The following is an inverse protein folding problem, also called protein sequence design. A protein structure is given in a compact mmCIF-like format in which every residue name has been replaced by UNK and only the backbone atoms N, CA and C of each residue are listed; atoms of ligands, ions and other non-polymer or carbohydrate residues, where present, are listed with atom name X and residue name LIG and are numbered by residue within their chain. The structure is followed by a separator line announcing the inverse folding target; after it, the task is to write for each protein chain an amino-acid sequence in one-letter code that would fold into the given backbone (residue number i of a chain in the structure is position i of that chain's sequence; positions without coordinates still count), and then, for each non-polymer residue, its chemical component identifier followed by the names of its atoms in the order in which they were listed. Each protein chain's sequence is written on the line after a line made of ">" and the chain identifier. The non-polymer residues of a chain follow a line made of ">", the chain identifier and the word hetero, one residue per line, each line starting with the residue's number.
data_IF_049754008351
#
_entry.id   IF_049754008351
#
_cell.length_a   1.000
_cell.length_b   1.000
_cell.length_c   1.000
_cell.angle_alpha   90.00
_cell.angle_beta   90.00
_cell.angle_gamma   90.00
#
_symmetry.space_group_name_H-M   'P 1'
#
loop_
_entity.id
_entity.type
_entity.pdbx_description
1 polymer ?
#
# COMPACT_ATOMS: atom_id res chain seq x y z
N UNK A 1 3.33 49.73 -52.85
CA UNK A 1 3.29 49.70 -51.37
C UNK A 1 2.69 48.64 -50.81
N UNK A 2 3.35 47.68 -50.75
CA UNK A 2 2.76 46.09 -50.17
C UNK A 2 2.49 46.61 -49.11
N UNK A 3 1.38 46.75 -48.57
CA UNK A 3 1.02 47.18 -46.97
C UNK A 3 1.31 45.78 -46.21
N UNK A 4 1.84 46.24 -45.00
CA UNK A 4 2.24 45.50 -44.22
C UNK A 4 0.68 44.01 -43.60
N UNK A 5 0.20 43.43 -43.80
CA UNK A 5 -0.28 42.38 -43.22
C UNK A 5 -0.13 42.11 -41.91
N UNK A 6 -0.64 42.10 -41.39
CA UNK A 6 -0.54 42.28 -39.88
C UNK A 6 -0.94 41.02 -39.48
N UNK A 7 0.09 39.82 -39.67
CA UNK A 7 0.35 38.68 -39.17
C UNK A 7 0.02 37.84 -37.38
N UNK A 8 -1.08 37.62 -37.38
CA UNK A 8 -1.34 37.19 -35.89
C UNK A 8 -0.77 35.68 -35.26
N UNK A 9 -0.03 35.97 -34.35
CA UNK A 9 0.23 34.65 -33.59
C UNK A 9 -0.69 33.74 -32.66
N UNK A 10 -1.20 32.46 -33.08
CA UNK A 10 -1.74 32.31 -31.81
C UNK A 10 -0.93 31.75 -30.55
N UNK A 11 -2.10 32.10 -29.17
CA UNK A 11 -0.85 32.50 -28.04
C UNK A 11 -0.89 30.68 -27.44
N UNK A 12 -1.30 29.75 -27.74
CA UNK A 12 -1.62 28.20 -27.72
C UNK A 12 -1.20 27.81 -28.37
N UNK A 13 -0.84 28.00 -29.63
CA UNK A 13 -0.12 26.77 -30.79
C UNK A 13 1.28 27.71 -31.56
N UNK A 14 1.16 29.03 -31.35
CA UNK A 14 2.08 29.60 -32.59
C UNK A 14 2.03 29.77 -33.95
N UNK A 15 1.28 28.78 -34.14
CA UNK A 15 0.58 28.71 -35.84
C UNK A 15 -0.31 30.72 -36.09
N UNK A 16 -0.11 30.81 -37.24
CA UNK A 16 -0.81 32.00 -37.86
C UNK A 16 -2.01 32.50 -37.68
N UNK A 17 -2.66 33.13 -37.60
CA UNK A 17 -3.81 33.36 -37.48
C UNK A 17 -4.21 34.86 -38.49
N UNK A 18 -5.09 34.03 -39.76
CA UNK A 18 -5.11 34.75 -41.14
C UNK A 18 -6.42 35.88 -40.46
N UNK A 19 -5.88 37.18 -40.19
CA UNK A 19 -7.04 38.38 -40.24
C UNK A 19 -8.09 38.05 -40.99
N UNK A 20 -9.23 37.92 -41.28
CA UNK A 20 -10.56 38.16 -41.90
C UNK A 20 -10.33 39.35 -42.23
N UNK A 21 -10.09 39.41 -43.61
CA UNK A 21 -10.59 40.92 -44.66
C UNK A 21 -12.39 41.03 -44.80
N UNK A 22 -13.01 41.19 -43.46
CA UNK A 22 -14.25 42.02 -44.13
C UNK A 22 -14.28 43.35 -43.55
N UNK A 23 -14.95 44.44 -43.89
CA UNK A 23 -15.05 45.61 -43.10
C UNK A 23 -16.10 45.41 -41.83
N UNK A 24 -15.63 45.81 -40.83
CA UNK A 24 -16.04 45.60 -39.62
C UNK A 24 -15.57 43.76 -39.04
N UNK A 25 -14.97 43.23 -39.07
CA UNK A 25 -14.82 42.22 -38.52
C UNK A 25 -13.35 41.94 -37.51
N UNK A 26 -13.62 41.67 -36.01
CA UNK A 26 -12.73 41.25 -34.95
C UNK A 26 -11.99 40.19 -35.29
N UNK A 27 -10.45 40.95 -35.37
CA UNK A 27 -9.36 39.59 -35.78
C UNK A 27 -9.65 38.94 -34.38
N UNK A 28 -9.43 37.48 -34.57
CA UNK A 28 -9.12 36.46 -34.16
C UNK A 28 -8.21 36.03 -33.12
N UNK A 29 -8.39 35.70 -32.23
CA UNK A 29 -7.06 35.56 -31.49
C UNK A 29 -6.65 34.65 -30.99
N UNK A 30 -7.25 33.59 -31.74
CA UNK A 30 -6.49 32.15 -32.11
C UNK A 30 -7.11 31.41 -33.51
N UNK A 31 -6.07 30.56 -33.79
CA UNK A 31 -6.27 29.96 -34.66
C UNK A 31 -7.41 28.76 -35.43
N UNK A 32 -8.24 28.37 -33.99
CA UNK A 32 -8.80 26.94 -34.31
C UNK A 32 -9.61 27.28 -32.49
N UNK A 33 -10.92 26.58 -33.32
CA UNK A 33 -11.54 26.14 -31.79
C UNK A 33 -11.16 25.79 -31.10
N UNK A 34 -10.42 24.78 -30.76
CA UNK A 34 -9.45 23.73 -30.18
C UNK A 34 -8.23 24.89 -29.67
N UNK A 35 -7.93 25.85 -30.45
CA UNK A 35 -6.95 26.40 -29.07
C UNK A 35 -7.87 27.66 -28.64
N UNK A 36 -8.93 28.22 -28.42
CA UNK A 36 -10.24 28.86 -27.83
C UNK A 36 -10.15 28.39 -26.94
N UNK A 37 -10.63 26.89 -26.74
CA UNK A 37 -11.25 26.25 -26.05
C UNK A 37 -10.13 25.68 -25.19
N UNK A 38 -8.75 25.41 -25.32
CA UNK A 38 -7.87 25.36 -24.22
C UNK A 38 -6.93 26.39 -24.01
N UNK A 39 -7.05 27.57 -24.52
CA UNK A 39 -6.91 28.84 -23.32
C UNK A 39 -7.81 29.00 -22.27
N UNK A 40 -8.91 29.03 -22.55
CA UNK A 40 -10.26 28.59 -21.65
C UNK A 40 -9.70 27.68 -20.74
N UNK A 41 -9.79 26.57 -20.79
CA UNK A 41 -9.66 25.89 -19.63
C UNK A 41 -8.25 25.94 -18.72
N UNK A 42 -7.28 26.61 -19.39
CA UNK A 42 -5.62 27.00 -19.08
C UNK A 42 -6.16 27.98 -17.89
N UNK A 43 -7.04 28.81 -18.36
CA UNK A 43 -7.66 30.13 -17.55
C UNK A 43 -8.27 29.74 -16.42
N UNK A 44 -9.52 28.90 -16.82
CA UNK A 44 -10.36 28.32 -15.34
C UNK A 44 -9.04 27.55 -14.62
N UNK A 45 -8.44 26.42 -15.00
CA UNK A 45 -7.51 25.69 -13.71
C UNK A 45 -7.04 26.68 -13.27
N UNK A 46 -6.01 27.68 -13.44
CA UNK A 46 -5.64 28.48 -13.02
C UNK A 46 -6.27 29.62 -11.97
N UNK A 47 -7.12 29.64 -12.38
CA UNK A 47 -8.61 30.77 -11.83
C UNK A 47 -9.13 29.86 -10.57
N UNK A 48 -9.58 28.65 -10.83
CA UNK A 48 -9.90 27.80 -10.07
C UNK A 48 -9.53 26.18 -10.16
N UNK A 49 -8.19 26.14 -9.27
CA UNK A 49 -7.71 24.70 -8.77
C UNK A 49 -8.38 23.70 -8.10
N UNK A 50 -9.23 24.55 -6.97
CA UNK A 50 -9.79 23.66 -6.09
C UNK A 50 -11.09 22.91 -6.70
N UNK A 51 -11.38 23.46 -7.46
CA UNK A 51 -12.49 23.34 -8.36
C UNK A 51 -12.08 22.62 -9.58
N UNK A 52 -11.27 22.59 -9.61
CA UNK A 52 -10.60 21.59 -10.96
C UNK A 52 -9.79 20.27 -10.51
N UNK A 53 -9.91 20.30 -9.05
CA UNK A 53 -9.42 18.96 -8.14
C UNK A 53 -10.66 18.24 -8.36
N UNK A 54 -11.48 19.09 -7.54
CA UNK A 54 -12.78 18.37 -7.59
C UNK A 54 -13.51 17.40 -8.55
N UNK A 55 -13.67 18.41 -9.76
CA UNK A 55 -14.26 18.12 -11.30
C UNK A 55 -13.22 16.28 -11.59
N UNK A 56 -12.14 16.49 -10.98
CA UNK A 56 -11.22 15.55 -11.35
C UNK A 56 -10.94 14.27 -10.80
N UNK A 57 -11.59 14.59 -8.86
CA UNK A 57 -12.12 13.28 -8.43
C UNK A 57 -12.53 12.96 -8.95
N UNK A 58 -14.04 13.97 -9.17
CA UNK A 58 -15.71 13.06 -9.02
C UNK A 58 -15.31 12.30 -10.99
N UNK A 59 -14.44 12.57 -11.95
CA UNK A 59 -14.85 11.83 -12.92
C UNK A 59 -14.04 10.69 -12.57
N UNK A 60 -12.53 10.84 -11.78
CA UNK A 60 -12.14 9.26 -11.32
C UNK A 60 -12.83 8.54 -10.35
N UNK A 61 -13.51 8.96 -9.60
CA UNK A 61 -14.99 7.94 -8.97
C UNK A 61 -15.43 7.58 -10.27
N UNK A 62 -16.31 8.42 -11.01
CA UNK A 62 -17.03 7.51 -12.14
C UNK A 62 -16.39 6.71 -13.01
N UNK A 63 -15.08 6.62 -13.29
CA UNK A 63 -14.03 5.86 -13.96
C UNK A 63 -12.90 5.17 -12.94
N UNK A 64 -13.56 4.68 -12.04
CA UNK A 64 -12.41 3.73 -11.22
C UNK A 64 -12.02 2.82 -12.31
N UNK A 65 -12.68 1.89 -13.32
CA UNK A 65 -12.56 0.63 -13.71
C UNK A 65 -11.51 1.01 -15.12
N UNK A 66 -11.97 2.12 -15.50
CA UNK A 66 -11.06 2.61 -16.54
C UNK A 66 -9.57 3.33 -16.07
N UNK A 67 -9.60 4.10 -15.01
CA UNK A 67 -8.33 4.53 -14.15
C UNK A 67 -7.55 2.67 -13.61
N UNK A 68 -7.99 2.16 -13.29
CA UNK A 68 -7.42 1.07 -12.97
C UNK A 68 -6.75 -0.05 -13.49
N UNK A 69 -7.77 0.02 -15.26
CA UNK A 69 -7.26 -0.61 -16.43
C UNK A 69 -6.11 0.47 -17.19
N UNK A 70 -6.21 1.52 -17.10
CA UNK A 70 -4.94 2.29 -17.55
C UNK A 70 -3.82 2.29 -16.57
N UNK A 71 -3.98 1.89 -15.30
CA UNK A 71 -3.11 1.87 -14.30
C UNK A 71 -2.05 0.93 -14.31
N UNK A 72 -2.84 -0.18 -15.08
CA UNK A 72 -1.92 -1.89 -14.66
C UNK A 72 -1.66 -1.89 -16.05
N UNK A 73 -2.16 -1.05 -16.93
CA UNK A 73 -1.26 -1.06 -18.48
C UNK A 73 -0.33 -0.17 -18.64
N UNK A 74 0.01 0.85 -17.96
CA UNK A 74 0.70 2.00 -17.84
C UNK A 74 2.20 0.88 -16.74
N UNK A 75 1.82 0.14 -15.36
CA UNK A 75 2.83 -0.16 -14.86
C UNK A 75 3.13 -1.63 -15.93
N UNK A 76 2.45 -2.29 -16.47
CA UNK A 76 2.73 -3.59 -17.19
C UNK A 76 4.18 -3.10 -18.25
N UNK A 77 3.08 -1.95 -18.81
CA UNK A 77 4.44 -1.47 -19.92
C UNK A 77 6.08 -0.50 -19.62
N UNK A 78 5.79 0.03 -18.83
CA UNK A 78 6.94 0.27 -18.04
C UNK A 78 7.73 -0.16 -16.92
N UNK A 79 7.34 -1.42 -16.44
CA UNK A 79 7.84 -2.52 -15.48
C UNK A 79 9.15 -2.00 -15.40
N UNK A 80 9.93 -2.01 -16.27
CA UNK A 80 11.03 -2.14 -16.76
C UNK A 80 11.69 -0.45 -16.39
N UNK A 81 11.51 0.38 -16.72
CA UNK A 81 11.64 1.49 -16.85
C UNK A 81 11.63 2.35 -15.67
N UNK A 82 10.37 1.79 -15.10
CA UNK A 82 10.32 2.36 -13.22
C UNK A 82 11.04 1.39 -12.42
N UNK A 83 11.40 0.25 -12.70
CA UNK A 83 12.62 -0.20 -11.73
C UNK A 83 14.11 0.33 -11.83
N UNK A 84 14.25 0.56 -13.09
CA UNK A 84 15.54 1.26 -13.63
C UNK A 84 15.77 2.52 -12.67
N UNK A 85 14.39 3.13 -12.93
CA UNK A 85 14.40 4.67 -12.26
C UNK A 85 14.42 4.32 -10.75
N UNK A 86 13.61 3.53 -9.86
CA UNK A 86 13.67 2.96 -8.93
C UNK A 86 14.94 3.22 -8.27
N UNK A 87 15.40 2.05 -8.86
CA UNK A 87 17.15 1.77 -8.81
C UNK A 87 18.28 2.86 -8.46
N UNK A 88 17.94 3.65 -9.66
CA UNK A 88 18.52 4.82 -9.43
C UNK A 88 18.92 5.85 -8.22
N UNK A 89 17.09 6.24 -8.39
CA UNK A 89 16.91 6.58 -7.25
C UNK A 89 17.31 6.19 -5.45
N UNK A 90 17.38 5.20 -5.18
CA UNK A 90 17.60 4.45 -4.07
C UNK A 90 19.03 4.58 -3.93
N UNK A 91 19.92 4.27 -5.19
CA UNK A 91 21.68 3.97 -4.92
C UNK A 91 21.93 5.56 -4.82
N UNK A 92 21.28 6.98 -5.02
CA UNK A 92 21.55 7.70 -4.59
C UNK A 92 20.85 8.41 -3.37
N UNK A 93 19.97 7.58 -2.92
CA UNK A 93 19.09 8.29 -1.79
C UNK A 93 19.12 7.11 -0.78
N UNK A 94 20.78 6.00 -0.89
CA UNK A 94 20.93 5.22 0.12
C UNK A 94 20.62 5.65 1.51
N UNK A 95 21.51 6.85 1.96
CA UNK A 95 21.87 7.02 3.79
C UNK A 95 20.21 7.38 4.04
N UNK A 96 19.28 7.99 3.36
CA UNK A 96 17.89 8.59 3.36
C UNK A 96 17.19 7.10 3.52
N UNK A 97 17.36 6.32 2.42
CA UNK A 97 16.46 5.05 2.32
C UNK A 97 16.70 4.02 3.66
N UNK A 98 18.41 4.44 3.84
CA UNK A 98 18.77 3.46 5.32
C UNK A 98 18.10 3.84 6.69
N UNK A 99 18.07 5.18 6.52
CA UNK A 99 17.85 5.66 8.04
C UNK A 99 16.43 5.82 7.85
N UNK A 100 15.71 5.79 7.00
CA UNK A 100 13.99 5.93 6.98
C UNK A 100 14.01 4.42 7.57
N UNK A 101 14.45 2.97 6.88
CA UNK A 101 13.93 2.02 7.12
C UNK A 101 14.62 1.51 8.75
N UNK A 102 15.48 2.12 9.20
CA UNK A 102 16.16 2.02 10.42
C UNK A 102 15.03 2.08 11.33
N UNK A 103 14.43 3.36 11.37
CA UNK A 103 13.26 4.00 12.26
C UNK A 103 11.85 3.35 11.95
N UNK A 104 11.73 2.76 11.22
CA UNK A 104 10.46 1.73 10.09
C UNK A 104 10.79 0.55 11.45
N UNK A 105 11.70 0.10 11.23
CA UNK A 105 12.21 -1.05 11.66
C UNK A 105 12.20 -1.09 13.47
N UNK A 106 12.47 -0.19 14.08
CA UNK A 106 12.92 0.00 15.63
C UNK A 106 11.18 0.80 15.81
N UNK A 107 10.19 1.07 15.31
CA UNK A 107 9.00 1.73 15.65
C UNK A 107 8.26 0.66 15.42
N UNK A 108 7.98 -0.51 14.13
CA UNK A 108 6.94 -1.48 13.87
C UNK A 108 7.69 -2.59 14.48
N UNK A 109 8.31 -2.81 15.36
CA UNK A 109 8.98 -4.09 15.82
C UNK A 109 7.89 -5.34 16.26
N UNK A 110 7.10 -5.17 16.22
CA UNK A 110 5.69 -6.30 16.76
C UNK A 110 4.94 -6.16 15.49
N UNK A 111 4.64 -5.73 14.47
CA UNK A 111 4.17 -5.82 13.44
C UNK A 111 5.40 -6.61 12.38
N UNK A 112 6.34 -5.87 12.40
CA UNK A 112 7.28 -7.08 11.54
C UNK A 112 7.55 -8.48 12.37
N UNK A 113 7.28 -8.71 13.16
CA UNK A 113 7.36 -10.54 14.18
C UNK A 113 5.75 -11.10 13.66
N UNK A 114 4.86 -10.04 13.83
CA UNK A 114 4.01 -10.99 13.33
C UNK A 114 3.56 -11.62 11.71
N UNK A 115 4.14 -10.04 11.21
CA UNK A 115 4.21 -10.45 9.28
C UNK A 115 5.27 -11.46 9.02
N UNK A 116 6.60 -11.10 10.19
CA UNK A 116 7.83 -12.79 10.18
C UNK A 116 7.19 -14.22 10.26
N UNK A 117 6.02 -14.08 11.41
CA UNK A 117 5.38 -15.20 11.46
C UNK A 117 4.71 -15.75 10.27
N UNK A 118 3.43 -14.84 10.01
CA UNK A 118 2.89 -15.18 8.90
C UNK A 118 4.18 -15.81 7.87
N UNK A 119 4.84 -15.08 7.17
CA UNK A 119 5.97 -15.93 6.56
C UNK A 119 5.64 -17.09 6.76
N UNK A 120 6.93 -17.52 8.12
CA UNK A 120 7.24 -18.72 8.13
C UNK A 120 5.64 -19.48 7.82
N UNK A 121 4.62 -19.53 8.41
CA UNK A 121 3.51 -20.54 8.33
C UNK A 121 3.83 -20.45 7.11
N UNK A 122 3.29 -20.09 6.00
CA UNK A 122 3.09 -19.52 4.06
C UNK A 122 4.13 -20.72 4.04
N UNK A 123 5.47 -20.34 4.21
CA UNK A 123 6.69 -20.81 4.03
C UNK A 123 6.55 -22.62 4.17
N UNK A 124 5.83 -23.12 5.61
CA UNK A 124 5.98 -24.55 5.64
C UNK A 124 4.73 -25.60 5.27
N UNK A 125 4.12 -24.59 3.77
CA UNK A 125 3.05 -24.71 3.63
C UNK A 125 1.71 -25.11 4.67
N UNK A 126 1.70 -24.86 6.21
CA UNK A 126 0.78 -24.70 7.06
C UNK A 126 -0.12 -23.67 6.75
N UNK A 127 -1.93 -24.17 6.51
CA UNK A 127 -2.43 -23.40 5.97
C UNK A 127 -3.05 -22.48 7.42
N UNK A 128 -2.44 -20.85 7.33
CA UNK A 128 -2.89 -20.00 8.19
C UNK A 128 -3.99 -19.63 8.99
N UNK A 129 -4.54 -20.35 9.73
CA UNK A 129 -6.09 -20.38 10.16
C UNK A 129 -6.24 -19.32 11.35
N UNK A 130 -4.97 -19.09 12.06
CA UNK A 130 -5.22 -18.99 13.44
C UNK A 130 -5.37 -17.07 12.96
N UNK A 131 -6.43 -16.70 13.46
CA UNK A 131 -7.25 -15.20 13.81
C UNK A 131 -6.99 -14.50 14.88
N UNK A 132 -7.06 -13.30 15.10
CA UNK A 132 -6.83 -12.87 16.11
C UNK A 132 -8.05 -12.96 17.33
N UNK A 133 -8.92 -13.33 16.86
CA UNK A 133 -9.72 -13.11 17.77
C UNK A 133 -9.88 -15.03 18.18
N UNK A 134 -9.83 -15.55 17.86
CA UNK A 134 -9.08 -17.12 18.27
C UNK A 134 -7.97 -17.06 19.09
N UNK A 135 -6.99 -15.94 19.01
CA UNK A 135 -6.11 -16.23 19.47
C UNK A 135 -6.16 -15.45 21.35
N UNK A 136 -7.08 -14.08 20.98
CA UNK A 136 -7.46 -13.90 22.52
C UNK A 136 -8.35 -14.59 23.32
N UNK A 137 -8.99 -15.38 22.62
CA UNK A 137 -9.91 -16.65 23.14
C UNK A 137 -9.06 -17.70 23.98
N UNK A 138 -8.21 -18.57 23.37
CA UNK A 138 -6.97 -19.02 24.27
C UNK A 138 -6.60 -17.53 25.54
N UNK A 139 -5.92 -17.16 24.84
CA UNK A 139 -5.53 -16.14 26.38
C UNK A 139 -6.49 -15.81 27.26
N UNK A 140 -7.69 -15.76 27.22
CA UNK A 140 -8.44 -15.72 28.09
C UNK A 140 -9.04 -16.91 28.88
N UNK A 141 -8.91 -18.50 27.92
CA UNK A 141 -9.20 -19.59 28.29
C UNK A 141 -7.67 -20.08 29.27
N UNK A 142 -6.94 -19.06 29.02
CA UNK A 142 -5.64 -19.42 30.13
C UNK A 142 -5.40 -18.31 31.19
N UNK A 143 -6.31 -17.50 31.39
CA UNK A 143 -6.17 -16.52 31.94
C UNK A 143 -5.14 -15.54 31.67
N UNK A 144 -4.61 -15.38 30.27
CA UNK A 144 -3.64 -14.20 30.02
C UNK A 144 -2.22 -15.21 31.05
N UNK A 145 -2.01 -16.25 31.25
CA UNK A 145 -1.13 -16.95 31.90
C UNK A 145 -0.28 -18.27 31.01
N UNK A 146 0.64 -18.03 31.00
CA UNK A 146 1.88 -19.25 30.28
C UNK A 146 0.72 -20.46 30.88
N UNK A 147 0.93 -21.00 29.94
CA UNK A 147 0.36 -22.90 30.05
C UNK A 147 1.12 -23.71 30.93
N UNK A 148 2.72 -23.47 31.18
CA UNK A 148 3.56 -23.94 31.75
C UNK A 148 3.89 -23.59 33.04
N UNK A 149 3.87 -22.34 33.39
CA UNK A 149 4.81 -21.86 34.63
C UNK A 149 3.98 -21.03 35.34
N UNK A 150 2.39 -20.42 34.63
CA UNK A 150 1.50 -19.91 35.24
C UNK A 150 1.67 -17.99 35.32
N UNK A 151 2.88 -17.19 34.78
CA UNK A 151 3.26 -16.50 34.85
C UNK A 151 2.52 -15.80 33.66
N UNK A 152 1.68 -14.10 34.29
CA UNK A 152 1.49 -13.48 33.33
C UNK A 152 2.45 -12.77 32.31
N UNK A 153 3.60 -12.38 32.37
CA UNK A 153 4.79 -12.02 32.28
C UNK A 153 4.96 -12.23 30.69
N UNK A 154 4.88 -11.84 29.63
CA UNK A 154 6.09 -11.65 28.57
C UNK A 154 5.35 -12.37 27.96
N UNK A 155 3.79 -12.54 27.71
CA UNK A 155 2.95 -14.64 26.79
C UNK A 155 3.64 -14.27 25.39
N UNK A 156 4.47 -15.39 24.66
CA UNK A 156 4.31 -15.09 23.37
C UNK A 156 3.56 -16.55 22.88
N UNK A 157 3.11 -16.93 22.03
CA UNK A 157 2.39 -17.32 20.81
C UNK A 157 3.17 -18.91 20.77
N UNK A 158 3.53 -20.00 21.44
CA UNK A 158 3.87 -21.32 21.15
C UNK A 158 3.07 -22.28 20.41
N UNK A 159 3.68 -22.89 19.14
CA UNK A 159 3.15 -24.23 18.94
C UNK A 159 3.39 -25.46 19.79
N UNK A 160 2.06 -26.12 20.06
CA UNK A 160 2.45 -27.13 20.53
C UNK A 160 2.93 -28.44 19.77
N UNK A 161 2.94 -28.45 18.45
CA UNK A 161 4.14 -29.43 17.62
C UNK A 161 4.41 -27.90 16.75
N UNK A 162 5.85 -28.26 16.70
CA UNK A 162 6.49 -27.18 16.06
C UNK A 162 6.10 -27.43 14.89
N UNK A 163 6.15 -25.89 14.26
CA UNK A 163 6.20 -26.08 12.32
C UNK A 163 7.08 -26.40 11.96
N UNK A 164 8.26 -26.80 13.07
CA UNK A 164 9.60 -27.51 12.39
C UNK A 164 9.37 -28.94 11.95
N UNK A 165 8.35 -29.50 12.85
CA UNK A 165 8.28 -30.80 13.05
C UNK A 165 6.12 -30.66 12.13
N UNK A 166 6.09 -30.08 10.91
CA UNK A 166 4.41 -30.36 10.12
C UNK A 166 3.23 -29.61 11.31
N UNK A 167 3.83 -29.36 12.36
CA UNK A 167 2.86 -28.29 13.03
C UNK A 167 2.02 -27.56 12.51
N UNK A 168 0.72 -27.03 12.66
CA UNK A 168 -0.16 -26.10 11.92
C UNK A 168 -0.16 -24.69 12.56
N UNK A 169 -0.59 -23.78 12.13
CA UNK A 169 -0.73 -22.73 12.74
C UNK A 169 -2.41 -21.97 13.26
N UNK A 170 -3.08 -22.65 13.93
CA UNK A 170 -4.17 -23.17 13.60
C UNK A 170 -4.78 -22.98 15.52
N UNK A 171 -5.64 -22.95 15.70
CA UNK A 171 -5.98 -22.16 17.39
C UNK A 171 -6.39 -23.74 18.36
N UNK A 172 -5.82 -25.10 17.93
CA UNK A 172 -5.75 -26.51 18.19
C UNK A 172 -4.32 -26.77 18.13
N UNK A 173 -3.37 -26.03 17.90
CA UNK A 173 -1.93 -26.23 17.71
C UNK A 173 -1.15 -25.33 18.63
N UNK A 174 -1.91 -24.28 19.10
CA UNK A 174 -1.34 -22.78 19.94
C UNK A 174 -1.30 -22.57 20.75
N UNK A 175 -0.79 -22.37 22.08
CA UNK A 175 -0.88 -22.48 23.36
C UNK A 175 -0.15 -21.26 23.96
N UNK A 176 -0.55 -20.40 25.13
CA UNK A 176 0.74 -19.42 25.74
C UNK A 176 1.12 -19.91 26.45
N UNK A 177 2.74 -19.03 26.37
CA UNK A 177 3.60 -19.82 27.06
C UNK A 177 4.54 -18.11 26.80
N UNK A 178 5.34 -17.89 28.36
CA UNK A 178 6.07 -16.80 28.36
C UNK A 178 7.48 -16.93 27.94
N UNK A 179 8.04 -16.13 27.75
CA UNK A 179 9.06 -16.31 26.19
C UNK A 179 10.42 -16.85 26.90
N UNK A 180 10.13 -17.17 28.47
CA UNK A 180 11.65 -18.31 28.83
C UNK A 180 10.99 -19.56 28.48
N UNK A 181 9.55 -20.31 28.94
CA UNK A 181 9.41 -21.23 29.08
C UNK A 181 9.66 -21.84 27.47
N UNK A 182 8.80 -21.04 26.19
CA UNK A 182 9.19 -20.87 24.76
C UNK A 182 10.24 -21.22 24.13
N UNK A 183 11.48 -20.20 25.06
CA UNK A 183 13.20 -20.31 24.23
C UNK A 183 12.91 -22.09 24.68
N UNK A 184 12.71 -22.74 26.56
CA UNK A 184 13.38 -23.78 26.24
C UNK A 184 12.68 -24.79 26.20
N UNK A 185 11.07 -24.78 25.57
CA UNK A 185 10.70 -25.72 24.43
C UNK A 185 11.49 -25.82 23.68
N UNK A 186 11.50 -24.82 22.74
CA UNK A 186 12.46 -24.62 21.40
C UNK A 186 11.42 -25.35 20.41
N UNK A 187 12.34 -26.57 19.64
CA UNK A 187 11.50 -27.27 18.71
C UNK A 187 10.86 -28.92 19.22
N UNK A 188 10.74 -28.91 20.70
CA UNK A 188 10.41 -30.02 21.46
C UNK A 188 9.26 -30.16 21.71
N UNK A 189 8.68 -31.39 21.43
CA UNK A 189 7.17 -32.02 20.90
C UNK A 189 6.69 -32.18 23.08
N UNK A 190 6.14 -31.45 23.53
CA UNK A 190 5.95 -31.81 24.60
C UNK A 190 4.79 -32.59 24.69
N UNK A 191 4.84 -33.49 25.51
CA UNK A 191 3.13 -33.98 25.12
C UNK A 191 2.55 -33.37 27.01
N UNK A 192 1.36 -32.81 26.34
CA UNK A 192 0.87 -31.80 27.48
C UNK A 192 -0.32 -33.36 28.23
N UNK A 193 -0.04 -34.03 28.86
CA UNK A 193 -1.07 -34.62 29.77
C UNK A 193 -2.17 -33.64 30.04
N UNK A 194 -3.15 -33.84 28.91
CA UNK A 194 -4.69 -33.17 29.27
C UNK A 194 -5.02 -32.88 30.75
N UNK A 195 -5.42 -32.15 31.63
CA UNK A 195 -5.37 -32.02 32.97
C UNK A 195 -6.93 -32.46 32.70
N UNK A 196 -7.16 -33.87 33.40
CA UNK A 196 -8.52 -33.59 33.61
C UNK A 196 -9.50 -33.34 34.19
N UNK A 197 -10.38 -32.80 33.10
CA UNK A 197 -11.61 -31.65 33.74
C UNK A 197 -11.92 -32.63 35.13
N UNK A 198 -12.36 -32.50 36.02
CA UNK A 198 -13.01 -32.98 36.95
C UNK A 198 -14.43 -32.58 36.72
N UNK A 199 -15.28 -33.28 36.14
CA UNK A 199 -16.86 -33.32 36.01
C UNK A 199 -16.85 -33.52 37.08
N UNK A 200 -17.43 -32.87 38.14
CA UNK A 200 -17.98 -32.93 39.43
C UNK A 200 -19.57 -33.35 39.08
N UNK A 201 -19.66 -34.38 39.38
CA UNK A 201 -21.30 -35.06 39.84
C UNK A 201 -22.38 -34.41 40.22
#
# INVERSE_FOLDING_TARGET
>A
MIGDISVNICPVCGMFVVPKLKRGGCSKKYCSEKCRTKAANKRFSVANPGRRKEINKEWSLRNVEKERTRKRKYAHDHREQESIRHKMWRDKNREYVNSRNRKYTKTNKEQRRLNDEKRRAAKNGCENKLTKSEWLEILSKHEYKCAKCGTQERISLDHIIPLSKGGTHSADNVQPLCISCNCKKYNKIEVVAQSAVSVSR
#
